data_IF_927443613644
#
_entry.id   IF_927443613644
#
_cell.length_a   1.000
_cell.length_b   1.000
_cell.length_c   1.000
_cell.angle_alpha   90.00
_cell.angle_beta   90.00
_cell.angle_gamma   90.00
#
_symmetry.space_group_name_H-M   'P 1'
#
loop_
_entity.id
_entity.type
_entity.pdbx_description
1 polymer ?
#
# COMPACT_ATOMS: atom_id res chain seq x y z
N UNK A 1 -24.06 -5.97 24.07
CA UNK A 1 -25.41 -5.63 24.64
C UNK A 1 -25.98 -4.98 24.87
N UNK A 2 -25.78 -3.24 25.15
CA UNK A 2 -25.92 -2.74 25.81
C UNK A 2 -26.86 -1.09 25.22
N UNK A 3 -27.49 -1.02 23.83
CA UNK A 3 -27.88 0.11 23.90
C UNK A 3 -29.42 -0.22 23.67
N UNK A 4 -30.07 -1.41 23.50
CA UNK A 4 -31.36 -1.50 22.97
C UNK A 4 -32.24 -1.83 24.26
N UNK A 5 -31.94 -1.26 25.51
CA UNK A 5 -32.94 -0.91 26.81
C UNK A 5 -33.60 0.07 26.73
N UNK A 6 -33.70 1.05 25.71
CA UNK A 6 -35.03 2.28 25.40
C UNK A 6 -35.49 2.00 23.89
N UNK A 7 -34.62 1.85 23.12
CA UNK A 7 -35.17 1.27 21.76
C UNK A 7 -36.33 0.15 21.59
N UNK A 8 -37.23 0.64 21.04
CA UNK A 8 -38.05 -0.68 20.22
C UNK A 8 -37.24 -2.09 19.52
N UNK A 9 -37.06 -3.02 19.82
CA UNK A 9 -36.48 -4.50 19.08
C UNK A 9 -36.55 -4.48 17.77
N UNK A 10 -37.49 -3.68 16.96
CA UNK A 10 -37.41 -2.87 15.66
C UNK A 10 -36.65 -2.30 15.38
N UNK A 11 -36.48 -1.06 16.38
CA UNK A 11 -35.57 -0.35 15.95
C UNK A 11 -33.91 -0.70 16.02
N UNK A 12 -33.90 -1.61 17.08
CA UNK A 12 -32.58 -1.68 17.13
C UNK A 12 -31.64 -2.66 16.38
N UNK A 13 -32.78 -4.07 15.50
CA UNK A 13 -32.41 -5.05 14.44
C UNK A 13 -32.42 -3.62 13.41
N UNK A 14 -33.55 -2.49 13.06
CA UNK A 14 -32.70 -1.65 11.60
C UNK A 14 -31.74 -0.77 11.42
N UNK A 15 -31.80 -0.23 13.08
CA UNK A 15 -30.41 0.36 12.74
C UNK A 15 -28.99 -0.72 12.86
N UNK A 16 -28.81 -1.62 13.76
CA UNK A 16 -27.76 -2.87 13.29
C UNK A 16 -27.77 -3.13 11.73
N UNK A 17 -29.14 -3.51 10.92
CA UNK A 17 -29.24 -3.72 9.79
C UNK A 17 -28.68 -2.47 8.68
N UNK A 18 -28.89 -1.47 9.13
CA UNK A 18 -28.37 -0.28 8.75
C UNK A 18 -27.16 0.26 8.38
N UNK A 19 -26.52 -0.06 9.76
CA UNK A 19 -24.84 -0.24 10.06
C UNK A 19 -24.22 -1.29 9.38
N UNK A 20 -25.10 -2.56 9.51
CA UNK A 20 -24.32 -3.56 8.52
C UNK A 20 -24.52 -3.40 7.02
N UNK A 21 -25.19 -2.94 6.68
CA UNK A 21 -25.37 -2.19 5.29
C UNK A 21 -24.68 -1.32 4.75
N UNK A 22 -24.06 -0.30 5.23
CA UNK A 22 -22.91 0.37 5.49
C UNK A 22 -21.89 0.00 5.41
N UNK A 23 -21.64 -1.14 6.30
CA UNK A 23 -20.09 -1.63 6.42
C UNK A 23 -20.12 -2.79 5.19
N UNK A 24 -20.65 -2.51 4.12
CA UNK A 24 -20.23 -3.46 2.99
C UNK A 24 -19.32 -2.34 2.07
N UNK A 25 -18.47 -3.43 1.82
CA UNK A 25 -16.95 -3.05 0.88
C UNK A 25 -17.61 -2.45 -0.64
N UNK A 26 -18.43 -1.32 -0.94
CA UNK A 26 -18.68 -0.84 -1.77
C UNK A 26 -17.48 -1.03 -2.93
N UNK A 27 -17.83 -1.63 -3.79
CA UNK A 27 -16.98 -2.29 -4.89
C UNK A 27 -15.95 -1.47 -5.20
N UNK A 28 -14.43 -1.69 -5.27
CA UNK A 28 -13.53 -1.00 -5.82
C UNK A 28 -13.38 -1.19 -6.86
N UNK A 29 -14.04 0.33 -7.47
CA UNK A 29 -13.19 0.12 -9.55
C UNK A 29 -12.56 1.27 -9.09
N UNK A 30 -11.01 0.99 -9.57
CA UNK A 30 -9.54 1.45 -9.47
C UNK A 30 -9.60 2.07 -10.83
N UNK A 31 -9.42 3.10 -11.62
CA UNK A 31 -8.92 3.02 -12.76
C UNK A 31 -8.06 4.60 -12.20
N UNK A 32 -6.64 4.11 -12.94
CA UNK A 32 -5.45 5.38 -12.52
C UNK A 32 -4.55 4.86 -14.15
N UNK A 33 -4.20 6.56 -14.57
CA UNK A 33 -3.84 6.57 -15.98
C UNK A 33 -2.72 7.19 -15.23
N UNK A 34 -1.22 7.29 -15.58
CA UNK A 34 -0.11 7.75 -15.14
C UNK A 34 1.01 7.17 -16.07
N UNK A 35 1.35 8.48 -16.63
CA UNK A 35 2.58 8.47 -18.06
C UNK A 35 3.76 8.38 -17.26
N UNK A 36 4.79 7.62 -18.78
CA UNK A 36 6.17 6.96 -18.33
C UNK A 36 7.42 7.82 -18.01
N UNK A 37 8.03 7.08 -17.27
CA UNK A 37 10.06 7.16 -17.57
C UNK A 37 10.66 6.09 -17.25
N UNK A 38 11.69 5.93 -17.82
CA UNK A 38 13.11 4.77 -17.77
C UNK A 38 14.23 5.41 -16.91
N UNK A 39 15.27 4.35 -16.78
CA UNK A 39 16.10 3.63 -15.84
C UNK A 39 17.65 4.07 -15.42
N UNK A 40 18.20 4.37 -14.21
CA UNK A 40 19.28 4.41 -13.47
C UNK A 40 19.85 3.29 -12.62
N UNK A 41 20.93 2.64 -12.06
CA UNK A 41 21.52 1.56 -11.44
C UNK A 41 21.04 1.82 -9.73
N UNK A 42 20.82 2.68 -9.60
CA UNK A 42 20.08 2.77 -8.03
C UNK A 42 18.23 2.96 -8.39
N UNK A 43 18.10 2.11 -8.14
CA UNK A 43 16.39 2.24 -8.66
C UNK A 43 15.73 2.71 -7.49
N UNK A 44 15.18 3.97 -7.13
CA UNK A 44 14.33 3.87 -6.12
C UNK A 44 12.94 3.41 -6.43
N UNK A 45 12.49 2.58 -4.77
CA UNK A 45 11.28 1.76 -4.89
C UNK A 45 10.73 2.17 -4.09
N UNK A 46 9.38 2.79 -4.19
CA UNK A 46 8.31 3.43 -3.19
C UNK A 46 7.09 2.27 -3.08
N UNK A 47 7.48 1.95 -2.05
CA UNK A 47 5.76 1.32 -1.36
C UNK A 47 4.82 1.97 -0.92
N UNK A 48 3.75 1.84 -1.37
CA UNK A 48 2.50 2.78 -1.34
C UNK A 48 1.86 2.10 -0.66
N UNK A 49 0.73 2.68 -0.11
CA UNK A 49 -0.33 1.87 1.23
C UNK A 49 -1.43 3.22 0.67
N UNK A 50 -2.71 2.99 0.47
CA UNK A 50 -3.88 4.03 0.47
C UNK A 50 -5.21 3.61 0.51
N UNK A 51 -6.39 4.02 1.22
CA UNK A 51 -7.70 3.91 1.88
C UNK A 51 -7.39 3.05 2.80
N UNK A 52 -6.80 3.08 3.98
CA UNK A 52 -6.78 2.55 4.50
C UNK A 52 -7.47 3.92 6.04
N UNK A 53 -8.14 3.04 6.99
CA UNK A 53 -8.64 3.67 8.20
C UNK A 53 -8.38 2.76 9.78
N UNK A 54 -8.55 3.30 10.92
CA UNK A 54 -8.23 4.61 11.34
C UNK A 54 -6.36 5.03 10.77
N UNK A 55 -6.15 6.07 11.11
CA UNK A 55 -5.16 6.38 10.74
C UNK A 55 -3.90 6.53 11.85
N UNK A 56 -3.68 4.86 11.88
CA UNK A 56 -2.59 4.28 12.95
C UNK A 56 -2.31 3.20 12.16
N UNK A 57 -0.88 3.19 11.22
CA UNK A 57 -0.59 2.50 10.44
C UNK A 57 0.92 2.37 10.50
N UNK A 58 1.21 1.19 10.09
CA UNK A 58 2.99 1.41 10.04
C UNK A 58 3.60 0.57 8.62
N UNK A 59 4.25 1.41 8.33
CA UNK A 59 5.21 0.84 6.90
C UNK A 59 6.74 0.57 6.57
N UNK A 60 7.10 -0.61 6.49
CA UNK A 60 9.17 -0.70 6.88
C UNK A 60 9.11 -1.67 5.34
N UNK A 61 10.32 -1.47 5.51
CA UNK A 61 11.59 -2.50 4.36
C UNK A 61 11.74 -3.58 5.45
N UNK A 62 11.78 -4.62 4.55
CA UNK A 62 12.85 -5.97 5.15
C UNK A 62 13.45 -6.42 4.18
N UNK A 63 14.97 -6.90 4.43
CA UNK A 63 15.50 -7.68 3.49
C UNK A 63 15.61 -9.07 4.37
N UNK A 64 16.01 -10.15 3.21
CA UNK A 64 15.76 -11.46 4.27
C UNK A 64 14.60 -11.69 5.57
N UNK A 65 13.81 -10.82 5.60
CA UNK A 65 13.23 -10.85 7.05
C UNK A 65 13.58 -10.22 8.17
N UNK A 66 14.64 -9.41 8.02
CA UNK A 66 15.15 -8.13 9.32
C UNK A 66 14.85 -7.05 8.46
N UNK A 67 14.47 -6.37 9.15
CA UNK A 67 14.01 -4.76 9.20
C UNK A 67 15.52 -3.47 8.58
N UNK A 68 15.29 -3.05 8.06
CA UNK A 68 15.80 -2.00 7.13
C UNK A 68 15.16 -1.04 8.01
N UNK A 69 16.26 0.44 8.38
CA UNK A 69 16.11 1.47 8.50
C UNK A 69 17.55 2.26 8.13
N UNK A 70 18.03 2.21 6.98
CA UNK A 70 19.00 2.51 6.22
C UNK A 70 18.94 2.92 5.07
N UNK A 71 19.06 3.73 4.13
CA UNK A 71 18.41 3.59 2.98
C UNK A 71 17.14 3.75 2.53
N UNK A 72 16.49 4.14 3.64
CA UNK A 72 14.53 3.78 3.53
C UNK A 72 14.09 5.31 4.07
N UNK A 73 13.56 6.11 3.52
CA UNK A 73 12.69 6.93 3.33
C UNK A 73 11.03 6.77 3.46
N UNK A 74 10.54 6.89 4.83
CA UNK A 74 9.49 6.88 5.68
C UNK A 74 8.76 8.38 5.27
N UNK A 75 7.48 8.07 4.64
CA UNK A 75 6.36 8.91 4.32
C UNK A 75 5.58 8.90 5.63
N UNK A 76 4.89 10.34 5.91
CA UNK A 76 4.31 10.27 6.08
C UNK A 76 2.58 9.93 6.13
N UNK A 77 1.96 9.95 7.15
CA UNK A 77 0.49 9.56 6.88
C UNK A 77 -0.65 10.48 6.69
N UNK A 78 -0.59 10.23 5.34
CA UNK A 78 -1.12 11.55 4.54
C UNK A 78 -2.65 11.32 4.66
N UNK A 79 -4.00 12.12 4.99
CA UNK A 79 -5.14 12.26 4.34
C UNK A 79 -5.55 11.83 3.45
N UNK A 80 -6.35 11.74 2.75
CA UNK A 80 -7.26 11.36 1.55
C UNK A 80 -8.98 12.14 1.65
N UNK A 81 -9.35 12.62 0.19
CA UNK A 81 -10.40 13.25 0.23
C UNK A 81 -11.92 12.66 0.14
N UNK A 82 -11.52 11.29 0.67
CA UNK A 82 -12.77 10.36 1.02
C UNK A 82 -12.83 9.88 2.26
N UNK A 83 -11.41 11.04 3.29
CA UNK A 83 -11.72 10.23 4.35
C UNK A 83 -10.50 9.31 4.95
N UNK A 84 -10.36 8.47 4.02
CA UNK A 84 -9.31 7.66 4.05
C UNK A 84 -7.63 8.22 4.33
N UNK A 85 -6.94 7.56 4.82
CA UNK A 85 -5.45 7.99 4.46
C UNK A 85 -4.24 6.81 3.78
N UNK A 86 -3.00 7.68 3.29
CA UNK A 86 -1.89 6.68 2.59
C UNK A 86 -0.92 7.19 3.55
N UNK A 87 0.18 6.27 3.05
CA UNK A 87 1.70 6.43 3.37
C UNK A 87 2.37 5.59 2.33
N UNK A 88 3.98 6.16 2.12
CA UNK A 88 4.56 5.54 1.78
C UNK A 88 5.86 5.23 2.38
N UNK A 89 7.02 4.08 1.54
CA UNK A 89 8.22 3.84 2.18
C UNK A 89 8.72 3.95 1.00
N UNK A 90 10.09 4.77 0.74
CA UNK A 90 11.21 4.66 -0.64
C UNK A 90 12.03 3.79 0.42
N UNK A 91 12.75 2.82 -1.10
CA UNK A 91 13.76 2.17 -0.78
C UNK A 91 14.81 2.71 -1.88
N UNK A 92 16.35 2.98 -1.63
CA UNK A 92 17.22 3.04 -2.56
C UNK A 92 18.04 1.44 -2.58
N UNK A 93 17.57 0.19 -4.18
CA UNK A 93 17.97 -0.44 -4.19
C UNK A 93 19.39 -0.80 -4.53
N UNK A 94 19.66 -1.27 -4.07
CA UNK A 94 21.12 -1.56 -5.03
C UNK A 94 20.69 -2.87 -6.12
N UNK A 95 21.52 -2.93 -7.17
CA UNK A 95 21.36 -3.26 -8.60
C UNK A 95 20.43 -5.06 -8.73
N UNK A 96 20.96 -5.89 -7.77
CA UNK A 96 20.94 -7.18 -7.55
C UNK A 96 20.80 -7.66 -6.42
N UNK A 97 19.37 -7.39 -6.16
CA UNK A 97 18.49 -8.53 -4.56
C UNK A 97 17.52 -8.25 -4.61
N UNK A 98 16.63 -7.99 -5.53
CA UNK A 98 15.37 -7.40 -5.63
C UNK A 98 14.39 -8.47 -4.84
N UNK A 99 15.13 -9.79 -5.25
CA UNK A 99 13.72 -10.86 -4.29
C UNK A 99 13.78 -11.04 -2.79
N UNK A 100 15.12 -10.68 -2.47
CA UNK A 100 15.34 -10.62 -0.98
C UNK A 100 14.54 -9.01 -0.12
N UNK A 101 14.15 -8.36 -0.69
CA UNK A 101 13.20 -7.18 -0.59
C UNK A 101 11.58 -7.59 -0.43
N UNK A 102 10.74 -7.16 0.70
CA UNK A 102 9.67 -7.03 0.81
C UNK A 102 8.99 -5.83 1.43
N UNK A 103 8.23 -5.07 1.50
CA UNK A 103 7.61 -4.61 1.72
C UNK A 103 6.48 -4.61 2.98
N UNK A 104 6.50 -4.57 3.92
CA UNK A 104 5.69 -4.90 5.53
C UNK A 104 4.79 -3.25 5.16
N UNK A 105 3.40 -3.45 5.58
CA UNK A 105 2.18 -2.29 5.89
C UNK A 105 1.38 -3.59 7.45
N UNK A 106 1.56 -2.47 8.17
CA UNK A 106 0.38 -2.73 9.50
C UNK A 106 -0.45 -1.92 9.58
N UNK A 107 -1.45 -2.17 9.96
CA UNK A 107 -3.03 -1.22 10.36
C UNK A 107 -3.21 -2.21 11.79
N UNK A 108 -3.15 -1.11 12.47
CA UNK A 108 -2.95 -1.21 14.09
C UNK A 108 -4.98 -1.71 14.61
N UNK A 109 -5.10 -2.87 15.36
CA UNK A 109 -5.96 -3.53 15.41
C UNK A 109 -6.39 -4.62 14.45
N UNK A 110 -5.33 -4.66 13.52
CA UNK A 110 -5.61 -5.92 12.21
C UNK A 110 -4.31 -6.89 12.96
N UNK A 111 -4.58 -8.07 12.87
CA UNK A 111 -3.47 -8.85 13.55
C UNK A 111 -2.14 -9.38 11.86
N UNK A 112 -2.65 -9.43 10.50
CA UNK A 112 -2.18 -9.89 9.77
C UNK A 112 -1.55 -8.84 9.20
N UNK A 113 -0.26 -9.31 8.95
CA UNK A 113 0.57 -8.09 8.38
C UNK A 113 0.51 -8.15 6.49
N UNK A 114 0.05 -6.90 5.81
CA UNK A 114 0.57 -7.34 4.15
C UNK A 114 1.69 -7.17 3.78
N UNK A 115 2.60 -7.92 3.22
CA UNK A 115 3.75 -8.44 2.71
C UNK A 115 3.88 -8.74 1.33
N UNK A 116 4.30 -7.84 0.46
CA UNK A 116 4.52 -7.31 -0.60
C UNK A 116 5.76 -7.73 -0.85
N UNK A 117 6.55 -9.28 -1.61
CA UNK A 117 7.61 -9.11 -2.09
C UNK A 117 7.99 -8.47 -3.51
N UNK A 118 9.16 -7.96 -3.54
CA UNK A 118 9.70 -7.22 -4.24
C UNK A 118 10.47 -8.35 -5.41
N UNK A 119 9.19 -9.03 -6.52
CA UNK A 119 10.01 -9.95 -7.59
C UNK A 119 9.78 -8.78 -8.57
N UNK A 120 10.79 -8.99 -9.40
CA UNK A 120 11.26 -8.30 -10.72
C UNK A 120 10.31 -8.47 -11.61
N UNK A 121 9.45 -9.90 -11.63
CA UNK A 121 8.50 -10.20 -12.70
C UNK A 121 7.03 -9.90 -12.69
N UNK A 122 6.95 -9.49 -11.19
CA UNK A 122 5.60 -8.91 -10.73
C UNK A 122 5.35 -7.49 -10.90
N UNK A 123 6.72 -6.70 -10.67
CA UNK A 123 6.76 -5.52 -11.06
C UNK A 123 6.54 -5.32 -12.80
N UNK A 124 5.15 -5.07 -13.48
CA UNK A 124 4.95 -4.97 -14.59
C UNK A 124 5.91 -3.62 -15.38
N UNK A 125 7.06 -3.79 -15.66
CA UNK A 125 7.71 -3.02 -16.62
C UNK A 125 7.76 -3.43 -17.77
N UNK A 126 7.58 -2.73 -18.94
CA UNK A 126 7.02 -3.15 -20.36
C UNK A 126 8.01 -3.43 -20.94
N UNK A 127 8.65 -4.67 -20.78
CA UNK A 127 10.03 -4.96 -21.38
C UNK A 127 9.41 -5.75 -22.51
N UNK A 128 9.26 -5.08 -23.82
CA UNK A 128 8.98 -5.35 -24.89
C UNK A 128 9.51 -4.33 -26.45
N UNK A 129 11.10 -5.00 -26.59
CA UNK A 129 11.74 -4.31 -27.67
C UNK A 129 12.07 -2.95 -28.23
N UNK A 130 13.48 -2.66 -27.89
CA UNK A 130 14.16 -1.96 -28.76
C UNK A 130 15.48 -1.45 -28.44
N UNK A 131 16.77 -1.96 -29.29
CA UNK A 131 17.76 -1.84 -28.81
C UNK A 131 18.45 -0.70 -28.52
N UNK A 132 19.31 -0.61 -27.94
CA UNK A 132 20.67 1.04 -27.26
C UNK A 132 20.24 1.70 -27.72
N UNK A 133 20.45 2.42 -26.89
CA UNK A 133 20.93 3.80 -26.67
C UNK A 133 20.78 4.36 -25.09
N UNK A 134 21.80 5.06 -24.50
CA UNK A 134 22.04 5.34 -23.31
C UNK A 134 21.38 6.28 -22.47
N UNK A 135 21.15 5.99 -20.77
CA UNK A 135 20.89 7.31 -20.64
C UNK A 135 19.48 8.08 -19.87
N UNK A 136 18.72 7.26 -18.58
CA UNK A 136 17.92 8.17 -17.87
C UNK A 136 17.84 7.59 -16.49
N UNK A 137 16.32 8.18 -15.73
CA UNK A 137 16.61 7.60 -14.43
C UNK A 137 15.26 6.76 -13.80
N UNK A 138 14.72 5.73 -13.43
CA UNK A 138 13.31 4.85 -13.37
C UNK A 138 13.36 5.04 -11.69
N UNK A 139 12.36 5.62 -11.76
CA UNK A 139 11.24 5.10 -10.24
C UNK A 139 10.22 3.76 -10.49
N UNK A 140 10.29 3.22 -9.27
CA UNK A 140 9.14 2.29 -9.22
C UNK A 140 8.04 2.12 -8.00
N UNK A 141 6.60 2.21 -8.69
CA UNK A 141 5.74 2.22 -7.28
C UNK A 141 5.26 1.01 -7.21
N UNK A 142 5.37 0.46 -6.05
CA UNK A 142 4.67 -1.30 -5.43
C UNK A 142 3.60 -0.37 -4.57
N UNK A 143 2.15 -1.31 -4.98
CA UNK A 143 0.90 -0.50 -4.41
C UNK A 143 0.49 -1.81 -3.55
N UNK A 144 0.45 -1.85 -1.92
CA UNK A 144 0.12 -2.90 -1.09
C UNK A 144 -1.28 -2.49 -0.59
N UNK A 145 -1.90 -2.15 -1.60
CA UNK A 145 -3.46 -1.84 -1.19
C UNK A 145 -4.20 -1.39 -1.99
#
# INVERSE_FOLDING_TARGET
LSLCLSLSVSLCLSLSLSLSLSLSPLSLRLSLSVSSLSKTPSSRVTCHATGFYPNRAMMFWRKDGEELHEDVDKGEILPNHDGSFQISADLQLPSDDWGKYDCVFQLSGVKEDIVTKLDKREIKTNYGKTSMRSDEREDLTVTVV
#
